data_IF_243243495344
#
_entry.id   IF_243243495344
#
_cell.length_a   1.000
_cell.length_b   1.000
_cell.length_c   1.000
_cell.angle_alpha   90.00
_cell.angle_beta   90.00
_cell.angle_gamma   90.00
#
_symmetry.space_group_name_H-M   'P 1'
#
loop_
_entity.id
_entity.type
_entity.pdbx_description
1 polymer ?
#
# COMPACT_ATOMS: atom_id res chain seq x y z
N UNK A 1 -4.92 12.50 41.04
CA UNK A 1 -3.07 12.97 39.97
C UNK A 1 -3.84 14.16 39.20
N UNK A 2 -2.56 15.35 39.37
CA UNK A 2 -2.34 16.07 38.19
C UNK A 2 -2.24 15.98 36.93
N UNK A 3 -3.65 16.49 36.42
CA UNK A 3 -3.57 16.07 34.30
C UNK A 3 -1.86 16.75 33.80
N UNK A 4 -0.96 16.42 33.52
CA UNK A 4 0.33 17.42 33.26
C UNK A 4 -0.01 17.98 31.69
N UNK A 5 -0.42 16.71 31.03
CA UNK A 5 -0.84 16.54 29.55
C UNK A 5 -1.55 18.07 28.97
N UNK A 6 -2.88 18.24 29.84
CA UNK A 6 -3.85 19.30 29.91
C UNK A 6 -3.58 20.96 30.22
N UNK A 7 -2.18 20.63 30.90
CA UNK A 7 -1.67 22.33 31.46
C UNK A 7 -0.97 23.05 29.98
N UNK A 8 -1.22 24.18 30.24
CA UNK A 8 -0.68 25.33 29.52
C UNK A 8 0.28 25.29 29.18
N UNK A 9 0.38 25.32 27.62
CA UNK A 9 2.00 25.43 27.14
C UNK A 9 2.64 26.63 26.92
N UNK A 10 3.33 27.72 27.60
CA UNK A 10 3.90 28.89 27.47
C UNK A 10 4.57 29.24 26.27
N UNK A 11 4.58 28.30 24.91
CA UNK A 11 6.04 28.60 23.79
C UNK A 11 4.82 29.30 22.81
N UNK A 12 4.08 28.70 22.39
CA UNK A 12 2.77 29.01 21.63
C UNK A 12 2.75 28.43 20.40
N UNK A 13 3.31 27.01 20.42
CA UNK A 13 3.66 26.64 19.04
C UNK A 13 2.51 25.16 18.89
N UNK A 14 1.53 25.45 18.34
CA UNK A 14 1.09 24.08 17.59
C UNK A 14 1.68 22.71 17.16
N UNK A 15 1.44 21.54 17.43
CA UNK A 15 2.37 20.34 17.06
C UNK A 15 0.97 19.89 16.06
N UNK A 16 1.54 19.74 14.75
CA UNK A 16 0.76 19.28 13.73
C UNK A 16 0.45 17.72 13.30
N UNK A 17 1.25 17.04 14.43
CA UNK A 17 1.76 15.38 14.31
C UNK A 17 1.76 15.26 15.47
N UNK A 18 1.12 14.69 16.59
CA UNK A 18 1.48 13.55 18.16
C UNK A 18 0.98 12.79 18.17
N UNK A 19 1.96 11.42 18.76
CA UNK A 19 0.96 9.92 18.79
C UNK A 19 2.00 9.09 18.91
N UNK A 20 1.53 7.95 18.93
CA UNK A 20 1.97 6.64 18.80
C UNK A 20 2.39 6.40 17.48
N UNK A 21 3.71 5.71 17.29
CA UNK A 21 4.39 5.14 16.30
C UNK A 21 5.00 3.28 16.51
N UNK A 22 4.97 2.79 15.31
CA UNK A 22 5.45 1.50 15.47
C UNK A 22 4.62 0.66 16.70
N UNK A 23 3.29 0.47 16.87
CA UNK A 23 2.76 -0.25 17.45
C UNK A 23 2.04 -1.17 16.65
N UNK A 24 2.54 -2.39 17.13
CA UNK A 24 2.01 -3.66 16.36
C UNK A 24 0.47 -4.27 16.87
N UNK A 25 -0.41 -4.11 15.80
CA UNK A 25 -1.79 -4.75 16.44
C UNK A 25 -2.38 -5.94 15.08
N UNK A 26 -2.81 -6.88 15.93
CA UNK A 26 -3.37 -7.40 14.73
C UNK A 26 -4.56 -6.11 14.10
N UNK A 27 -5.43 -7.08 12.79
CA UNK A 27 -6.52 -6.61 12.19
C UNK A 27 -6.59 -7.41 11.22
N UNK A 28 -8.08 -7.22 10.66
CA UNK A 28 -8.92 -8.42 9.65
C UNK A 28 -9.11 -7.37 9.03
N UNK A 29 -8.49 -7.82 7.39
CA UNK A 29 -8.63 -7.26 5.88
C UNK A 29 -9.49 -7.55 5.47
N UNK A 30 -10.56 -7.63 4.53
CA UNK A 30 -11.49 -8.32 3.85
C UNK A 30 -10.81 -8.75 2.73
N UNK A 31 -11.04 -10.30 2.55
CA UNK A 31 -10.55 -10.73 0.87
C UNK A 31 -11.54 -11.32 -0.01
N UNK A 32 -10.98 -11.05 -0.97
CA UNK A 32 -12.35 -11.09 -2.39
C UNK A 32 -13.34 -12.58 -2.55
N UNK A 33 -12.79 -13.67 -1.64
CA UNK A 33 -13.73 -14.86 -1.27
C UNK A 33 -14.45 -14.46 -0.27
N UNK A 34 -14.94 -13.54 -0.06
CA UNK A 34 -15.79 -13.02 1.35
C UNK A 34 -15.56 -13.46 2.55
N UNK A 35 -14.44 -13.31 2.88
CA UNK A 35 -13.83 -13.61 3.93
C UNK A 35 -12.90 -12.61 4.31
N UNK A 36 -12.27 -12.68 5.82
CA UNK A 36 -11.09 -12.12 6.12
C UNK A 36 -9.91 -12.64 6.79
N UNK A 37 -8.63 -11.82 6.31
CA UNK A 37 -7.66 -12.24 6.52
C UNK A 37 -6.39 -11.32 8.05
N UNK A 38 -6.40 -12.35 8.96
CA UNK A 38 -5.91 -11.31 9.59
C UNK A 38 -4.37 -11.02 9.71
N UNK A 39 -3.90 -10.36 10.01
CA UNK A 39 -3.11 -9.77 9.35
C UNK A 39 -1.94 -9.18 10.92
N UNK A 40 -0.74 -8.93 11.05
CA UNK A 40 -0.73 -7.97 12.02
C UNK A 40 0.41 -6.92 11.10
N UNK A 41 -0.29 -6.05 11.84
CA UNK A 41 0.14 -4.59 11.05
C UNK A 41 0.81 -3.66 12.19
N UNK A 42 1.68 -2.72 11.48
CA UNK A 42 2.46 -1.73 12.41
C UNK A 42 1.81 -0.13 12.23
N UNK A 43 1.62 0.75 13.14
CA UNK A 43 0.36 1.24 13.30
C UNK A 43 1.63 2.84 13.57
N UNK A 44 0.91 3.82 12.39
CA UNK A 44 1.51 5.17 13.26
C UNK A 44 0.26 5.80 12.99
N UNK A 45 0.03 6.56 14.77
CA UNK A 45 -1.10 6.90 14.38
C UNK A 45 -1.19 8.02 15.23
N UNK A 46 -1.49 9.61 14.85
CA UNK A 46 -1.20 10.90 15.10
C UNK A 46 -2.26 11.70 15.14
N UNK A 47 -2.38 12.64 16.06
CA UNK A 47 -3.28 14.04 15.88
C UNK A 47 -2.86 15.11 16.34
N UNK A 48 -3.49 16.80 15.65
CA UNK A 48 -2.62 17.75 16.22
C UNK A 48 -3.34 17.82 17.47
N UNK A 49 -2.28 18.60 18.03
CA UNK A 49 -1.69 19.20 18.98
C UNK A 49 -2.27 21.03 19.27
N UNK A 50 -2.97 21.49 19.66
CA UNK A 50 -3.34 22.75 19.50
C UNK A 50 -2.39 23.55 20.61
N UNK A 51 -2.19 24.59 20.26
CA UNK A 51 -0.88 25.45 20.77
C UNK A 51 -0.73 25.57 22.41
N UNK A 52 -2.18 25.27 23.02
CA UNK A 52 -2.57 25.94 24.25
C UNK A 52 -2.18 24.39 25.06
N UNK A 53 -2.22 23.33 24.65
CA UNK A 53 -2.17 22.26 25.43
C UNK A 53 -0.16 21.51 25.36
N UNK A 54 0.26 21.17 26.68
CA UNK A 54 1.41 20.59 27.01
C UNK A 54 1.76 19.35 26.15
N UNK A 55 0.78 18.77 25.83
CA UNK A 55 0.98 17.19 25.47
C UNK A 55 -0.20 16.54 25.40
N UNK A 56 -0.56 15.43 24.90
CA UNK A 56 -1.82 14.32 24.53
C UNK A 56 -1.34 13.29 25.21
N UNK A 57 -2.61 12.53 25.77
CA UNK A 57 -3.04 10.72 26.44
C UNK A 57 -2.18 9.64 25.89
N UNK A 58 -1.11 9.56 25.41
CA UNK A 58 -0.83 8.32 24.68
C UNK A 58 -1.54 6.78 25.04
N UNK A 59 -1.89 6.60 26.01
CA UNK A 59 -2.61 5.53 26.12
C UNK A 59 -3.77 5.74 25.53
N UNK A 60 -4.44 6.76 25.07
CA UNK A 60 -6.07 6.71 24.92
C UNK A 60 -6.03 6.31 22.90
N UNK A 61 -4.82 6.70 22.06
CA UNK A 61 -4.29 5.81 21.38
C UNK A 61 -5.21 4.55 21.05
N UNK A 62 -4.46 3.63 22.42
CA UNK A 62 -4.73 2.07 21.97
C UNK A 62 -5.54 1.94 22.47
N UNK A 63 -6.58 2.38 23.39
CA UNK A 63 -7.76 2.61 23.77
C UNK A 63 -9.01 2.36 22.85
N UNK A 64 -8.36 3.10 21.54
CA UNK A 64 -8.97 3.88 20.72
C UNK A 64 -9.05 2.23 19.77
N UNK A 65 -7.57 1.98 19.31
CA UNK A 65 -7.15 1.07 18.38
C UNK A 65 -7.36 -0.40 19.06
N UNK A 66 -7.80 -1.08 20.31
CA UNK A 66 -7.43 -2.16 20.92
C UNK A 66 -8.80 -2.99 20.20
N UNK A 67 -10.36 -2.08 19.97
CA UNK A 67 -11.30 -2.97 19.84
C UNK A 67 -11.66 -3.04 18.39
N UNK A 68 -10.46 -2.77 17.49
CA UNK A 68 -10.61 -3.05 16.49
C UNK A 68 -9.96 -4.05 15.88
N UNK A 69 -8.87 -4.50 16.47
CA UNK A 69 -7.87 -6.09 16.75
C UNK A 69 -8.78 -7.04 16.16
N UNK A 70 -10.31 -6.93 16.81
CA UNK A 70 -10.55 -8.39 16.19
C UNK A 70 -12.16 -7.68 15.01
N UNK A 71 -12.11 -6.54 14.60
CA UNK A 71 -12.67 -6.09 13.66
C UNK A 71 -11.94 -6.21 12.59
N UNK A 72 -13.16 -6.04 11.48
CA UNK A 72 -12.44 -5.97 10.10
C UNK A 72 -12.25 -4.29 9.84
N UNK A 73 -11.19 -3.79 8.96
CA UNK A 73 -10.69 -2.69 8.98
C UNK A 73 -10.41 -2.69 7.37
N UNK A 74 -11.40 -1.38 6.89
CA UNK A 74 -11.07 -0.62 5.62
C UNK A 74 -11.86 0.68 5.63
N UNK A 75 -11.77 1.60 4.17
CA UNK A 75 -12.21 2.69 4.40
C UNK A 75 -13.09 3.42 5.88
N UNK A 76 -14.43 2.90 5.83
CA UNK A 76 -15.42 3.26 6.76
C UNK A 76 -15.20 3.15 8.54
N UNK A 77 -14.44 2.30 8.68
CA UNK A 77 -13.56 1.95 9.72
C UNK A 77 -12.43 2.55 10.25
N UNK A 78 -11.69 2.91 9.41
CA UNK A 78 -10.51 4.19 9.52
C UNK A 78 -11.12 5.71 10.07
N UNK A 79 -12.40 5.91 9.04
CA UNK A 79 -13.56 7.26 9.60
C UNK A 79 -13.60 6.75 10.82
N UNK A 80 -14.26 5.80 11.25
CA UNK A 80 -14.93 5.91 12.77
C UNK A 80 -13.44 5.65 13.73
N UNK A 81 -12.99 5.41 13.62
CA UNK A 81 -11.12 5.27 14.30
C UNK A 81 -10.99 6.64 14.39
N UNK A 82 -10.86 7.49 13.41
CA UNK A 82 -10.80 8.93 13.09
C UNK A 82 -11.27 9.96 13.68
N UNK A 83 -12.46 9.53 14.08
CA UNK A 83 -13.40 10.55 14.25
C UNK A 83 -13.35 10.97 16.05
N UNK A 84 -13.15 9.18 16.57
CA UNK A 84 -13.30 8.71 17.85
C UNK A 84 -11.56 9.58 18.32
N UNK A 85 -11.02 9.08 17.76
CA UNK A 85 -9.72 10.61 17.83
C UNK A 85 -10.14 11.32 18.26
N UNK A 86 -10.36 12.44 17.00
CA UNK A 86 -10.56 13.68 17.14
C UNK A 86 -11.59 14.43 18.16
N UNK A 87 -12.28 13.24 18.86
CA UNK A 87 -13.28 13.62 19.24
C UNK A 87 -12.52 13.53 21.24
N UNK A 88 -12.25 12.32 21.45
CA UNK A 88 -11.57 11.90 22.42
C UNK A 88 -10.44 12.88 23.15
N UNK A 89 -9.52 13.08 22.22
CA UNK A 89 -8.60 13.87 21.81
C UNK A 89 -8.19 15.25 21.82
N UNK A 90 -9.72 16.04 21.87
CA UNK A 90 -10.02 16.93 21.17
C UNK A 90 -9.18 17.53 20.37
N UNK A 91 -8.91 17.18 18.96
CA UNK A 91 -8.26 17.45 18.06
C UNK A 91 -8.62 18.13 16.61
N UNK A 92 -8.34 18.62 15.74
CA UNK A 92 -8.60 19.49 14.66
C UNK A 92 -8.62 18.33 13.78
N UNK A 93 -7.80 17.77 13.79
CA UNK A 93 -7.36 16.32 12.62
C UNK A 93 -6.40 15.24 13.17
N UNK A 94 -6.70 14.08 12.76
CA UNK A 94 -5.77 12.87 12.85
C UNK A 94 -5.85 12.36 11.86
N UNK A 95 -4.70 11.45 11.74
CA UNK A 95 -3.77 10.69 10.87
C UNK A 95 -3.57 9.36 11.32
N UNK A 96 -3.81 8.23 10.67
CA UNK A 96 -3.44 6.93 10.87
C UNK A 96 -2.95 6.27 9.69
N UNK A 97 -2.26 5.55 9.50
CA UNK A 97 -0.97 4.71 8.88
C UNK A 97 -1.15 3.27 9.32
N UNK A 98 -1.52 2.39 9.13
CA UNK A 98 -1.93 0.98 9.15
C UNK A 98 -0.93 -0.04 7.86
N UNK A 99 0.63 -0.74 8.47
CA UNK A 99 1.46 -0.96 7.67
C UNK A 99 1.23 -2.42 7.62
N UNK A 100 0.88 -3.73 6.36
CA UNK A 100 1.35 -5.06 7.16
C UNK A 100 1.80 -5.84 5.91
N UNK A 101 1.89 -6.97 5.98
CA UNK A 101 1.89 -7.84 4.95
C UNK A 101 0.62 -8.50 4.64
N UNK A 102 0.10 -8.68 2.93
CA UNK A 102 -1.16 -9.82 2.90
C UNK A 102 -0.79 -10.67 1.70
N UNK A 103 -1.26 -11.63 2.36
CA UNK A 103 -1.22 -13.23 1.30
C UNK A 103 -1.99 -13.20 0.28
N UNK A 104 -1.76 -13.31 -1.10
CA UNK A 104 -2.51 -13.30 -1.93
C UNK A 104 -2.07 -14.61 -2.47
N UNK A 105 -2.89 -15.48 -3.10
CA UNK A 105 -3.28 -17.07 -3.45
C UNK A 105 -2.76 -16.54 -4.62
N UNK A 106 -1.70 -17.51 -4.89
CA UNK A 106 -0.66 -18.17 -6.41
C UNK A 106 -1.07 -19.68 -6.93
N UNK A 107 -1.79 -19.73 -8.16
CA UNK A 107 -1.40 -20.98 -8.71
C UNK A 107 -0.57 -21.07 -9.79
N UNK A 108 0.59 -21.84 -9.95
CA UNK A 108 1.38 -22.32 -11.00
C UNK A 108 0.86 -22.10 -12.08
N UNK A 109 1.67 -21.76 -13.24
CA UNK A 109 0.87 -21.24 -14.45
C UNK A 109 0.54 -22.84 -14.91
N UNK A 110 1.63 -24.04 -15.21
CA UNK A 110 1.75 -25.24 -15.75
C UNK A 110 1.08 -26.11 -14.78
N UNK A 111 1.68 -26.56 -13.57
CA UNK A 111 1.78 -27.72 -12.77
C UNK A 111 0.45 -27.06 -11.98
N UNK A 112 -0.32 -26.18 -12.00
CA UNK A 112 -1.44 -25.91 -10.75
C UNK A 112 -0.96 -25.36 -9.45
N UNK A 113 0.18 -26.12 -9.05
CA UNK A 113 0.62 -25.43 -7.43
C UNK A 113 -0.08 -24.88 -6.98
N UNK A 114 -0.84 -24.86 -5.67
CA UNK A 114 -1.12 -23.39 -4.81
C UNK A 114 0.13 -23.19 -3.95
N UNK A 115 0.55 -22.07 -3.86
CA UNK A 115 0.96 -21.20 -2.87
C UNK A 115 0.13 -19.84 -2.60
N UNK A 116 0.90 -19.23 -1.56
CA UNK A 116 0.45 -17.73 -1.09
C UNK A 116 2.04 -17.07 -1.32
N UNK A 117 1.27 -15.35 -2.78
CA UNK A 117 2.63 -14.54 -2.23
C UNK A 117 2.44 -13.51 -1.10
N UNK A 118 3.69 -12.94 -0.98
CA UNK A 118 3.13 -12.21 0.61
C UNK A 118 3.62 -10.56 -0.26
N UNK A 119 2.41 -9.68 -0.26
CA UNK A 119 2.49 -8.29 -0.65
C UNK A 119 2.55 -6.90 0.20
N UNK A 120 3.66 -6.29 0.37
CA UNK A 120 3.58 -5.33 0.99
C UNK A 120 2.17 -4.51 0.63
N UNK A 121 1.74 -4.10 2.10
CA UNK A 121 0.23 -2.91 2.01
C UNK A 121 0.39 -2.50 3.57
N UNK A 122 -0.42 -1.10 2.51
CA UNK A 122 -0.82 -0.20 3.85
C UNK A 122 -2.30 0.29 3.33
N UNK A 123 -2.92 1.11 4.90
CA UNK A 123 -3.62 1.82 4.68
C UNK A 123 -3.34 2.69 5.01
N UNK A 124 -3.99 3.96 4.97
CA UNK A 124 -3.64 5.78 5.42
C UNK A 124 -4.61 6.31 5.35
N UNK A 125 -5.14 6.97 6.32
CA UNK A 125 -6.28 8.06 6.61
C UNK A 125 -6.22 9.36 6.87
N UNK A 126 -6.27 10.34 6.57
CA UNK A 126 -6.44 11.68 7.30
C UNK A 126 -7.50 12.07 7.00
N UNK A 127 -8.11 13.43 8.34
CA UNK A 127 -9.22 13.69 8.58
C UNK A 127 -9.00 14.50 9.44
N UNK A 128 -9.65 16.13 8.67
CA UNK A 128 -9.63 17.21 9.33
C UNK A 128 -11.42 17.64 10.01
N UNK A 129 -11.75 18.59 10.48
CA UNK A 129 -12.98 18.89 10.97
C UNK A 129 -13.40 19.51 9.84
N UNK A 130 -14.91 19.36 9.55
CA UNK A 130 -15.38 19.39 8.37
C UNK A 130 -14.64 19.03 7.00
N UNK A 131 -13.94 18.04 6.79
CA UNK A 131 -13.48 17.55 5.63
C UNK A 131 -13.84 15.83 6.29
N UNK A 132 -14.59 15.14 4.75
CA UNK A 132 -14.15 13.69 4.99
C UNK A 132 -13.12 12.87 4.99
N UNK A 133 -12.72 12.47 5.22
CA UNK A 133 -11.25 11.28 5.28
C UNK A 133 -10.84 11.17 3.87
N UNK A 134 -9.59 11.49 3.95
CA UNK A 134 -8.68 11.00 2.75
C UNK A 134 -7.88 9.66 3.07
N UNK A 135 -8.70 8.91 2.44
CA UNK A 135 -8.15 7.22 2.67
C UNK A 135 -7.31 7.05 1.39
N UNK A 136 -6.38 6.27 1.64
CA UNK A 136 -5.40 6.22 0.95
C UNK A 136 -4.95 4.58 0.80
N UNK A 137 -5.36 3.40 -0.14
CA UNK A 137 -4.72 2.06 -0.35
C UNK A 137 -3.61 2.24 -1.01
N UNK A 138 -2.10 1.39 -0.61
CA UNK A 138 -0.87 1.48 -1.23
C UNK A 138 -0.64 -0.11 -1.05
N UNK A 139 -0.08 -0.37 -2.06
CA UNK A 139 0.41 -2.22 -2.29
C UNK A 139 2.03 -1.94 -3.18
N UNK A 140 3.30 -3.04 -2.66
CA UNK A 140 4.32 -3.32 -3.75
C UNK A 140 4.14 -4.75 -4.15
N UNK A 141 4.22 -4.53 -5.38
CA UNK A 141 3.48 -5.43 -6.23
C UNK A 141 5.12 -6.08 -6.80
N UNK A 142 5.55 -7.35 -6.09
CA UNK A 142 6.88 -8.23 -6.77
C UNK A 142 6.78 -8.61 -8.10
N UNK A 143 7.61 -8.23 -9.48
CA UNK A 143 7.27 -8.87 -10.38
C UNK A 143 8.98 -9.20 -11.21
N UNK A 144 9.08 -9.82 -12.29
CA UNK A 144 9.57 -10.00 -13.29
C UNK A 144 9.95 -8.93 -14.30
N UNK A 145 11.21 -8.50 -14.77
CA UNK A 145 11.47 -7.34 -15.49
C UNK A 145 12.49 -8.51 -16.78
N UNK A 146 12.75 -8.31 -17.96
CA UNK A 146 13.56 -8.48 -18.96
C UNK A 146 14.25 -7.55 -19.83
N UNK A 147 15.17 -7.10 -19.77
CA UNK A 147 15.47 -6.07 -20.75
C UNK A 147 15.37 -5.93 -22.11
N UNK A 148 15.15 -5.08 -22.49
CA UNK A 148 14.50 -5.43 -24.37
C UNK A 148 15.93 -4.99 -24.70
N UNK A 149 16.80 -4.03 -24.78
CA UNK A 149 18.25 -4.21 -24.86
C UNK A 149 19.13 -4.46 -24.65
N UNK A 150 19.54 -5.58 -24.18
CA UNK A 150 20.06 -6.58 -23.63
C UNK A 150 19.43 -7.80 -24.29
N UNK A 151 18.45 -7.94 -24.99
CA UNK A 151 17.50 -8.87 -25.87
C UNK A 151 18.05 -8.52 -27.00
N UNK A 152 18.38 -7.15 -27.53
CA UNK A 152 18.21 -7.07 -28.87
C UNK A 152 19.95 -7.44 -29.25
N UNK A 153 20.73 -6.93 -28.13
CA UNK A 153 22.37 -6.88 -28.38
C UNK A 153 23.02 -8.04 -28.26
N UNK A 154 22.51 -8.83 -27.32
CA UNK A 154 23.39 -10.20 -27.06
C UNK A 154 22.67 -11.66 -28.18
N UNK A 155 23.97 -11.92 -28.30
CA UNK A 155 23.85 -13.71 -29.15
C UNK A 155 23.06 -14.65 -28.45
N UNK A 156 23.37 -14.62 -27.12
CA UNK A 156 22.34 -15.79 -26.26
C UNK A 156 21.07 -15.60 -24.94
N UNK A 157 20.75 -14.44 -25.32
CA UNK A 157 19.74 -14.23 -24.62
C UNK A 157 20.03 -13.06 -23.76
N UNK A 158 19.39 -12.67 -22.57
CA UNK A 158 19.18 -10.90 -21.99
C UNK A 158 19.21 -11.13 -20.41
N UNK A 159 19.99 -10.37 -20.08
CA UNK A 159 19.52 -9.97 -18.35
C UNK A 159 17.78 -10.31 -17.89
N UNK A 160 17.83 -10.47 -16.73
CA UNK A 160 16.42 -10.63 -16.35
C UNK A 160 16.41 -10.08 -14.38
N UNK A 161 15.52 -9.71 -13.84
CA UNK A 161 15.53 -9.32 -12.47
C UNK A 161 14.40 -9.18 -11.62
N UNK A 162 14.10 -9.06 -10.64
CA UNK A 162 13.08 -8.64 -9.68
C UNK A 162 13.28 -7.22 -9.94
N UNK A 163 11.73 -6.95 -9.95
CA UNK A 163 11.39 -5.26 -9.63
C UNK A 163 10.05 -5.27 -8.40
N UNK A 164 9.81 -3.76 -8.24
CA UNK A 164 8.71 -3.77 -7.20
C UNK A 164 8.06 -2.51 -8.30
N UNK A 165 6.54 -3.24 -8.12
CA UNK A 165 5.75 -1.74 -9.26
C UNK A 165 4.75 -1.70 -7.56
N UNK A 166 5.42 -0.37 -7.09
CA UNK A 166 4.39 0.50 -5.94
C UNK A 166 3.30 1.13 -6.29
N UNK A 167 2.10 1.09 -5.91
CA UNK A 167 1.06 1.89 -6.24
C UNK A 167 0.40 2.41 -4.72
N UNK A 168 -0.09 3.62 -5.04
CA UNK A 168 -1.30 4.63 -4.14
C UNK A 168 -2.40 4.75 -4.78
N UNK A 169 -3.35 4.41 -4.15
CA UNK A 169 -4.56 5.40 -4.82
C UNK A 169 -5.84 5.50 -3.42
N UNK A 170 -6.10 6.52 -4.26
CA UNK A 170 -7.27 6.96 -3.87
C UNK A 170 -8.67 7.21 -4.64
N UNK A 171 -9.99 6.62 -4.19
CA UNK A 171 -11.37 6.72 -4.72
C UNK A 171 -12.22 8.13 -4.30
N UNK A 172 -12.72 8.72 -5.40
CA UNK A 172 -13.79 9.65 -5.10
C UNK A 172 -14.86 9.44 -4.00
N UNK A 173 -15.89 10.16 -3.79
CA UNK A 173 -16.71 10.02 -3.27
C UNK A 173 -17.79 8.92 -3.75
N UNK A 174 -18.62 8.23 -2.76
CA UNK A 174 -19.23 7.58 -3.44
C UNK A 174 -18.70 6.00 -4.25
N UNK A 175 -17.38 5.95 -4.44
CA UNK A 175 -16.68 4.50 -4.98
C UNK A 175 -16.03 3.70 -4.21
N UNK A 176 -15.80 2.52 -4.23
CA UNK A 176 -15.78 1.73 -3.03
C UNK A 176 -14.20 1.52 -3.86
N UNK A 177 -13.59 1.36 -2.64
CA UNK A 177 -12.20 1.08 -2.88
C UNK A 177 -11.65 -0.16 -3.51
N UNK A 178 -10.77 -0.52 -4.59
CA UNK A 178 -10.76 -1.68 -5.65
C UNK A 178 -10.11 -2.64 -3.90
N UNK A 179 -10.32 -4.14 -4.22
CA UNK A 179 -9.77 -5.01 -2.83
C UNK A 179 -7.96 -5.31 -3.89
N UNK A 180 -7.19 -5.79 -2.45
CA UNK A 180 -5.81 -5.72 -2.89
C UNK A 180 -5.51 -7.01 -3.70
N UNK A 181 -6.49 -7.83 -4.46
CA UNK A 181 -5.89 -9.19 -4.67
C UNK A 181 -6.37 -8.39 -6.11
N UNK A 182 -7.14 -7.62 -6.44
CA UNK A 182 -7.77 -7.04 -7.71
C UNK A 182 -6.81 -6.13 -8.30
N UNK A 183 -6.04 -5.15 -7.31
CA UNK A 183 -5.19 -4.54 -7.89
C UNK A 183 -3.77 -4.90 -8.05
N UNK A 184 -3.75 -6.30 -7.15
CA UNK A 184 -1.57 -7.01 -7.23
C UNK A 184 -1.85 -7.47 -8.77
N UNK A 185 -3.31 -8.33 -9.08
CA UNK A 185 -3.65 -8.48 -10.65
C UNK A 185 -3.32 -7.81 -11.57
N UNK A 186 -3.66 -6.64 -11.75
CA UNK A 186 -3.95 -5.75 -12.46
C UNK A 186 -2.55 -5.10 -12.84
N UNK A 187 -1.69 -4.84 -11.84
CA UNK A 187 -0.25 -4.43 -11.68
C UNK A 187 0.46 -5.26 -12.31
N UNK A 188 0.72 -6.70 -11.65
CA UNK A 188 1.26 -8.11 -12.00
C UNK A 188 1.24 -8.10 -13.60
N UNK A 189 -0.37 -7.52 -14.67
CA UNK A 189 -0.17 -8.00 -15.88
C UNK A 189 0.87 -7.10 -16.61
N UNK A 190 1.12 -5.57 -16.21
CA UNK A 190 2.13 -5.24 -16.62
C UNK A 190 3.78 -4.98 -17.09
N UNK A 191 3.76 -5.95 -16.15
CA UNK A 191 5.34 -6.33 -15.95
C UNK A 191 5.99 -7.42 -17.08
N UNK A 192 6.94 -8.11 -17.01
CA UNK A 192 7.44 -8.74 -18.04
C UNK A 192 6.92 -10.31 -18.02
N UNK A 193 6.92 -10.63 -16.40
CA UNK A 193 5.89 -12.08 -16.02
C UNK A 193 5.85 -11.93 -14.55
N UNK A 194 4.54 -12.48 -14.01
CA UNK A 194 4.74 -12.72 -12.41
C UNK A 194 5.43 -13.28 -11.57
N UNK A 195 5.89 -13.31 -10.43
CA UNK A 195 6.46 -14.11 -9.60
C UNK A 195 5.41 -15.24 -8.87
N UNK A 196 5.84 -15.93 -8.70
CA UNK A 196 6.00 -17.20 -8.15
C UNK A 196 6.40 -17.49 -7.23
N UNK A 197 5.55 -17.93 -5.91
CA UNK A 197 6.68 -18.70 -4.73
C UNK A 197 6.55 -20.23 -4.88
N UNK A 198 5.94 -20.83 -5.43
CA UNK A 198 6.58 -22.13 -5.98
C UNK A 198 6.15 -22.60 -7.24
N UNK A 199 7.33 -23.12 -8.40
CA UNK A 199 7.44 -23.37 -9.43
C UNK A 199 7.99 -24.88 -9.70
N UNK A 200 7.91 -25.72 -10.31
CA UNK A 200 8.16 -26.95 -11.19
C UNK A 200 9.04 -26.80 -12.68
N UNK A 201 9.41 -27.44 -12.86
CA UNK A 201 10.33 -27.62 -13.77
C UNK A 201 9.73 -27.11 -15.00
N UNK A 202 8.52 -27.71 -15.24
CA UNK A 202 7.42 -27.47 -16.19
C UNK A 202 6.94 -25.35 -15.77
N UNK A 203 6.83 -25.53 -14.99
CA UNK A 203 6.45 -23.36 -14.89
C UNK A 203 7.56 -22.69 -14.73
N UNK A 204 9.19 -22.91 -14.51
CA UNK A 204 9.82 -22.14 -14.42
C UNK A 204 10.15 -22.25 -16.40
N UNK A 205 9.90 -23.04 -16.93
CA UNK A 205 9.92 -22.91 -18.30
C UNK A 205 9.37 -22.42 -18.82
N UNK A 206 7.75 -21.82 -18.52
CA UNK A 206 6.79 -20.97 -18.85
C UNK A 206 7.64 -19.73 -18.37
N UNK A 207 7.69 -19.36 -17.37
CA UNK A 207 8.12 -18.04 -16.29
C UNK A 207 9.14 -17.42 -17.25
N UNK A 208 10.19 -18.60 -17.63
CA UNK A 208 11.19 -17.65 -17.96
C UNK A 208 10.98 -17.31 -20.09
N UNK A 209 10.39 -17.99 -20.60
CA UNK A 209 9.93 -17.93 -21.94
C UNK A 209 8.83 -16.75 -22.34
N UNK A 210 7.83 -16.71 -21.02
CA UNK A 210 6.94 -15.88 -20.88
C UNK A 210 7.97 -14.05 -20.87
N UNK A 211 8.61 -14.35 -19.81
CA UNK A 211 9.62 -12.74 -20.02
C UNK A 211 10.12 -12.66 -20.52
N UNK A 212 10.97 -13.51 -21.76
CA UNK A 212 11.49 -13.24 -22.71
C UNK A 212 10.55 -13.04 -23.77
N UNK A 213 9.54 -13.35 -24.31
CA UNK A 213 8.81 -12.98 -24.87
C UNK A 213 8.34 -11.58 -24.73
N UNK A 214 8.35 -11.12 -23.72
CA UNK A 214 7.64 -9.98 -23.43
C UNK A 214 8.44 -9.01 -21.92
N UNK A 215 9.58 -8.81 -23.43
CA UNK A 215 10.54 -7.41 -22.61
C UNK A 215 10.08 -6.21 -22.23
N UNK A 216 10.34 -5.99 -21.14
CA UNK A 216 9.85 -4.22 -20.58
C UNK A 216 10.97 -3.66 -19.52
N UNK A 217 11.06 -2.51 -20.58
CA UNK A 217 12.13 -1.33 -19.72
C UNK A 217 11.05 -1.11 -18.45
N UNK A 218 11.73 -0.69 -17.38
CA UNK A 218 11.16 0.20 -15.89
C UNK A 218 10.12 1.18 -16.69
N UNK A 219 10.01 2.10 -17.48
CA UNK A 219 9.51 3.28 -18.06
C UNK A 219 7.82 2.46 -18.93
N UNK A 220 8.19 1.17 -19.36
CA UNK A 220 7.43 0.76 -20.23
C UNK A 220 6.03 0.01 -18.85
N UNK A 221 6.26 -0.43 -17.95
CA UNK A 221 5.81 -1.15 -16.95
C UNK A 221 5.26 -0.12 -16.35
N UNK A 222 5.95 1.23 -15.95
CA UNK A 222 5.25 2.77 -15.72
C UNK A 222 3.98 3.04 -16.68
N UNK A 223 4.21 3.27 -17.56
CA UNK A 223 3.37 3.39 -18.72
C UNK A 223 2.09 2.72 -18.80
N UNK A 224 2.00 1.12 -19.06
CA UNK A 224 1.57 0.08 -19.18
C UNK A 224 0.36 0.26 -17.71
N UNK A 225 1.51 0.27 -16.30
CA UNK A 225 0.61 1.03 -15.36
C UNK A 225 -0.20 2.37 -15.00
N UNK A 226 0.08 2.88 -15.72
CA UNK A 226 -0.28 4.23 -15.33
C UNK A 226 -1.90 4.15 -16.84
N UNK A 227 -2.01 3.62 -18.03
CA UNK A 227 -3.08 2.71 -18.49
C UNK A 227 -3.81 2.12 -17.77
N UNK A 228 -3.61 1.41 -17.00
CA UNK A 228 -4.36 0.49 -16.14
C UNK A 228 -4.95 1.05 -14.83
N UNK A 229 -4.28 2.36 -14.58
CA UNK A 229 -4.91 2.80 -13.49
C UNK A 229 -5.79 3.89 -14.29
N UNK A 230 -5.46 5.03 -15.27
CA UNK A 230 -6.90 5.48 -15.89
C UNK A 230 -7.71 4.26 -16.33
N UNK A 231 -8.20 3.10 -15.91
CA UNK A 231 -9.30 2.48 -16.53
C UNK A 231 -9.81 2.01 -15.22
N UNK A 232 -10.03 2.40 -13.82
CA UNK A 232 -10.67 2.31 -12.75
C UNK A 232 -11.56 3.40 -12.81
N UNK A 233 -12.30 2.84 -12.18
CA UNK A 233 -13.56 3.64 -12.22
C UNK A 233 -13.81 4.02 -10.66
N UNK A 234 -14.02 5.61 -10.58
CA UNK A 234 -14.31 6.33 -9.38
C UNK A 234 -12.59 6.38 -8.80
N UNK A 235 -11.55 6.33 -9.55
CA UNK A 235 -10.28 6.82 -9.08
C UNK A 235 -9.82 8.18 -9.52
N UNK A 236 -9.55 9.27 -8.32
CA UNK A 236 -9.38 10.61 -7.80
C UNK A 236 -8.33 10.47 -8.04
N UNK A 237 -7.25 10.22 -7.61
CA UNK A 237 -5.79 10.19 -7.44
C UNK A 237 -4.99 9.33 -7.36
N UNK A 238 -3.95 8.82 -7.90
CA UNK A 238 -2.68 7.91 -7.84
C UNK A 238 -1.08 8.08 -7.80
N UNK A 239 -0.56 7.22 -7.21
CA UNK A 239 0.63 7.64 -7.77
C UNK A 239 1.15 6.11 -7.90
N UNK A 240 2.21 5.93 -9.24
CA UNK A 240 3.34 4.92 -9.34
C UNK A 240 4.65 4.88 -9.43
N UNK A 241 5.39 3.75 -8.33
CA UNK A 241 7.07 3.92 -8.73
C UNK A 241 7.16 2.27 -9.08
N UNK A 242 7.51 2.70 -10.13
CA UNK A 242 8.58 0.97 -10.64
C UNK A 242 9.96 1.21 -10.24
N UNK A 243 10.50 0.41 -9.35
CA UNK A 243 12.07 0.18 -9.29
C UNK A 243 12.13 -1.55 -9.57
N UNK A 244 13.15 -1.71 -10.80
CA UNK A 244 14.12 -2.90 -11.37
C UNK A 244 15.48 -2.68 -10.56
N UNK A 245 15.64 -3.94 -9.62
CA UNK A 245 16.84 -4.35 -9.17
C UNK A 245 17.66 -5.33 -9.85
N UNK A 246 18.50 -4.14 -10.91
CA UNK A 246 18.84 -4.35 -12.10
C UNK A 246 20.32 -5.61 -11.99
N UNK A 247 20.47 -6.47 -12.23
CA UNK A 247 21.16 -7.67 -12.23
C UNK A 247 22.87 -7.29 -12.72
N UNK A 248 22.89 -6.46 -13.54
CA UNK A 248 24.31 -5.90 -14.23
C UNK A 248 25.04 -5.00 -13.58
N UNK A 249 23.64 -4.03 -12.57
CA UNK A 249 24.58 -2.99 -12.05
C UNK A 249 24.57 -3.19 -10.40
N UNK A 250 25.22 -2.15 -10.18
CA UNK A 250 25.03 -1.54 -8.52
C UNK A 250 24.07 -0.51 -7.70
N UNK A 251 23.17 -0.37 -8.99
CA UNK A 251 22.44 0.66 -8.60
C UNK A 251 20.78 -0.01 -9.14
N UNK A 252 19.67 0.78 -8.70
CA UNK A 252 18.06 0.02 -9.28
C UNK A 252 17.99 1.18 -10.40
N UNK A 253 17.06 0.49 -11.64
CA UNK A 253 16.28 1.77 -12.66
C UNK A 253 14.97 1.92 -11.92
N UNK A 254 15.33 3.44 -11.70
CA UNK A 254 13.40 3.61 -11.34
C UNK A 254 13.05 4.45 -12.51
N UNK A 255 11.61 4.09 -12.40
CA UNK A 255 10.36 5.36 -12.84
C UNK A 255 9.47 6.06 -12.02
N UNK A 256 8.81 7.18 -12.28
CA UNK A 256 8.15 6.79 -11.18
C UNK A 256 6.42 8.18 -11.28
N UNK A 257 5.06 8.34 -11.64
CA UNK A 257 4.38 8.88 -12.37
C UNK A 257 3.11 9.15 -11.10
N UNK A 258 2.55 10.58 -10.88
CA UNK A 258 1.42 10.86 -10.09
C UNK A 258 0.46 12.20 -10.99
N UNK A 259 -0.78 10.91 -10.51
CA UNK A 259 -1.56 11.96 -11.39
C UNK A 259 -3.12 12.23 -10.49
N UNK A 260 -3.78 13.19 -10.48
CA UNK A 260 -5.06 13.64 -10.16
C UNK A 260 -6.13 13.21 -11.48
N UNK A 261 -6.77 12.73 -10.92
CA UNK A 261 -7.59 12.29 -12.27
C UNK A 261 -9.44 13.02 -12.10
N UNK A 262 -8.95 14.18 -12.86
CA UNK A 262 -10.45 15.36 -12.39
C UNK A 262 -11.83 14.49 -12.81
N UNK A 263 -12.42 14.83 -12.05
CA UNK A 263 -13.42 14.58 -12.44
C UNK A 263 -14.57 15.02 -13.29
#
# INVERSE_FOLDING_TARGET
>A
MKDVQNSIDQRGIAIQRVGIKDAYLPFLIKTKADGYQQVTAKVCFTVALPMEYKGTHMSRFLEILNPWSTKPVAEPEMAEILKEAMTKLQAESAAIRIDFKYFVERQAPVSGRHSVLDVDCFFAGNMSKGRDLEFTLGVKVPYTSLCPCSKEISRYGAHNQRGILAAELRFGHGYDCILIEDLVELLEKQASCQIYPLLKREDEKYVTETAYENPKFVEDILRDGVIAMRSLEGLSWFSLACENFESIHNHSAYAAHEEAIGE
#
